data_IF_587897021471
#
_entry.id   IF_587897021471
#
_cell.length_a   1.000
_cell.length_b   1.000
_cell.length_c   1.000
_cell.angle_alpha   90.00
_cell.angle_beta   90.00
_cell.angle_gamma   90.00
#
_symmetry.space_group_name_H-M   'P 1'
#
loop_
_entity.id
_entity.type
_entity.pdbx_description
1 polymer ?
#
# COMPACT_ATOMS: atom_id res chain seq x y z
N UNK A 1 -3.20 -18.49 -25.79
CA UNK A 1 -3.70 -18.65 -24.26
C UNK A 1 -4.46 -17.16 -23.66
N UNK A 2 -5.13 -17.57 -23.00
CA UNK A 2 -6.06 -16.39 -22.49
C UNK A 2 -5.10 -15.46 -21.30
N UNK A 3 -4.99 -13.96 -21.82
CA UNK A 3 -4.18 -13.44 -20.30
C UNK A 3 -4.63 -13.37 -19.10
N UNK A 4 -3.89 -14.12 -17.84
CA UNK A 4 -4.26 -13.93 -16.61
C UNK A 4 -4.82 -12.68 -16.21
N UNK A 5 -5.69 -12.53 -15.68
CA UNK A 5 -5.74 -10.66 -15.16
C UNK A 5 -6.03 -10.96 -13.45
N UNK A 6 -5.14 -10.15 -12.56
CA UNK A 6 -5.35 -10.21 -11.36
C UNK A 6 -4.71 -8.85 -10.57
N UNK A 7 -5.38 -8.05 -9.56
CA UNK A 7 -4.94 -7.47 -8.53
C UNK A 7 -4.11 -7.54 -7.29
N UNK A 8 -3.05 -7.15 -7.41
CA UNK A 8 -2.40 -7.08 -6.23
C UNK A 8 -3.15 -5.77 -5.38
N UNK A 9 -3.50 -6.08 -3.80
CA UNK A 9 -3.66 -5.40 -2.85
C UNK A 9 -2.82 -5.26 -1.31
N UNK A 10 -2.31 -4.45 -1.53
CA UNK A 10 -1.49 -4.21 -0.09
C UNK A 10 -2.20 -4.15 1.17
N UNK A 11 -3.57 -3.82 1.02
CA UNK A 11 -4.55 -3.34 2.36
C UNK A 11 -4.19 -2.42 3.26
N UNK A 12 -4.36 -1.54 4.18
CA UNK A 12 -3.39 -0.31 4.57
C UNK A 12 -2.14 -1.07 5.10
N UNK A 13 -1.02 -0.02 4.76
CA UNK A 13 0.22 -0.63 4.98
C UNK A 13 1.04 1.33 5.28
N UNK A 14 1.66 1.35 6.26
CA UNK A 14 2.84 2.42 6.31
C UNK A 14 3.54 2.82 4.88
N UNK A 15 3.36 3.63 5.11
CA UNK A 15 4.47 4.04 3.49
C UNK A 15 5.91 3.84 4.03
N UNK A 16 6.50 3.72 5.20
CA UNK A 16 7.63 3.03 5.53
C UNK A 16 7.77 1.32 4.97
N UNK A 17 6.96 0.81 4.93
CA UNK A 17 6.89 -0.48 4.65
C UNK A 17 6.04 -1.50 3.56
N UNK A 18 5.50 -0.31 2.50
CA UNK A 18 4.53 -0.22 1.22
C UNK A 18 5.25 -1.32 0.49
N UNK A 19 6.41 -0.41 0.37
CA UNK A 19 7.64 -1.99 -1.02
C UNK A 19 7.45 -3.05 -0.37
N UNK A 20 7.81 -3.38 1.02
CA UNK A 20 7.97 -5.19 0.94
C UNK A 20 6.62 -5.63 0.93
N UNK A 21 5.72 -5.00 1.68
CA UNK A 21 4.53 -5.16 1.44
C UNK A 21 3.92 -5.72 0.10
N UNK A 22 4.19 -5.24 -0.70
CA UNK A 22 4.01 -5.04 -2.14
C UNK A 22 4.52 -5.79 -3.25
N UNK A 23 6.03 -6.34 -2.80
CA UNK A 23 6.72 -7.14 -3.27
C UNK A 23 6.09 -8.44 -2.76
N UNK A 24 6.24 -8.73 -1.51
CA UNK A 24 5.50 -9.69 -0.70
C UNK A 24 4.61 -10.37 -1.73
N UNK A 25 3.42 -9.85 -1.68
CA UNK A 25 1.85 -9.99 -2.17
C UNK A 25 1.98 -9.96 -3.42
N UNK A 26 3.18 -9.34 -4.35
CA UNK A 26 2.92 -10.15 -6.26
C UNK A 26 3.33 -11.32 -6.22
N UNK A 27 4.60 -11.70 -5.53
CA UNK A 27 5.45 -13.21 -5.60
C UNK A 27 4.56 -14.15 -4.56
N UNK A 28 3.70 -13.88 -3.89
CA UNK A 28 2.67 -15.10 -3.16
C UNK A 28 1.86 -15.58 -4.43
N UNK A 29 1.10 -14.40 -5.36
CA UNK A 29 0.11 -14.28 -5.99
C UNK A 29 0.54 -14.79 -7.02
N UNK A 30 1.85 -14.73 -7.79
CA UNK A 30 2.08 -15.31 -9.02
C UNK A 30 2.57 -16.79 -8.25
N UNK A 31 2.71 -17.23 -7.67
CA UNK A 31 3.91 -18.52 -6.94
C UNK A 31 3.34 -19.87 -8.03
N UNK A 32 2.08 -19.92 -7.89
CA UNK A 32 1.04 -20.92 -9.13
C UNK A 32 2.19 -21.10 -10.71
N UNK A 33 2.11 -19.63 -11.42
CA UNK A 33 2.73 -19.18 -12.41
C UNK A 33 4.05 -19.24 -12.29
N UNK A 34 4.95 -19.15 -11.60
CA UNK A 34 6.28 -19.41 -11.75
C UNK A 34 6.89 -20.71 -11.91
N UNK A 35 5.72 -21.76 -10.73
CA UNK A 35 5.85 -23.49 -10.70
C UNK A 35 5.63 -24.02 -12.27
N UNK A 36 4.50 -23.42 -12.62
CA UNK A 36 4.20 -24.03 -13.74
C UNK A 36 4.90 -23.39 -15.09
N UNK A 37 5.91 -22.76 -14.80
CA UNK A 37 7.21 -22.07 -16.10
C UNK A 37 6.36 -20.78 -17.03
N UNK A 38 5.06 -20.34 -16.71
CA UNK A 38 4.17 -19.44 -17.42
C UNK A 38 4.96 -17.95 -17.17
N UNK A 39 5.35 -17.53 -15.65
CA UNK A 39 6.26 -16.61 -15.55
C UNK A 39 7.50 -16.84 -14.71
N UNK A 40 8.55 -16.18 -15.22
CA UNK A 40 9.61 -16.41 -14.34
C UNK A 40 9.72 -15.39 -13.15
N UNK A 41 10.84 -15.92 -11.76
CA UNK A 41 10.79 -15.68 -10.65
C UNK A 41 11.81 -14.35 -10.87
N UNK A 42 12.74 -14.05 -12.06
CA UNK A 42 13.11 -12.49 -12.89
C UNK A 42 12.39 -11.56 -13.25
N UNK A 43 11.52 -11.97 -13.59
CA UNK A 43 9.83 -10.98 -14.26
C UNK A 43 9.19 -10.94 -13.22
N UNK A 44 8.86 -11.66 -12.25
CA UNK A 44 8.38 -11.36 -10.92
C UNK A 44 8.87 -9.94 -9.89
N UNK A 45 9.96 -10.34 -10.22
CA UNK A 45 11.07 -9.59 -9.50
C UNK A 45 11.09 -7.57 -10.51
N UNK A 46 11.08 -7.95 -11.42
CA UNK A 46 11.02 -6.61 -12.50
C UNK A 46 10.04 -5.76 -11.96
N UNK A 47 8.89 -7.01 -12.07
CA UNK A 47 7.43 -6.42 -12.11
C UNK A 47 7.11 -5.42 -11.47
N UNK A 48 7.53 -6.32 -10.09
CA UNK A 48 7.93 -5.39 -8.10
C UNK A 48 8.25 -4.47 -8.58
N UNK A 49 9.40 -4.50 -9.12
CA UNK A 49 10.44 -2.91 -9.10
C UNK A 49 10.30 -2.15 -9.77
N UNK A 50 9.23 -2.16 -11.34
CA UNK A 50 8.76 -1.59 -11.22
C UNK A 50 7.43 -0.45 -10.93
N UNK A 51 6.43 -0.92 -10.63
CA UNK A 51 5.84 -0.84 -9.94
C UNK A 51 6.30 -0.15 -8.13
N UNK A 52 7.09 -0.29 -7.80
CA UNK A 52 7.52 0.03 -6.68
C UNK A 52 8.36 1.38 -6.54
N UNK A 53 8.99 1.20 -7.86
CA UNK A 53 9.80 3.03 -8.59
C UNK A 53 8.65 3.85 -8.97
N UNK A 54 7.71 3.52 -9.57
CA UNK A 54 6.68 4.57 -9.67
C UNK A 54 5.59 4.50 -8.31
N UNK A 55 5.37 3.99 -7.74
CA UNK A 55 5.06 4.36 -6.36
C UNK A 55 5.76 4.94 -5.24
N UNK A 56 6.99 4.87 -5.43
CA UNK A 56 8.00 5.65 -4.81
C UNK A 56 7.65 7.49 -5.59
N UNK A 57 7.92 7.33 -6.36
CA UNK A 57 7.80 8.38 -7.06
C UNK A 57 6.29 9.51 -6.46
N UNK A 58 5.17 8.32 -6.60
CA UNK A 58 4.38 9.02 -6.13
C UNK A 58 3.97 9.31 -5.05
N UNK A 59 4.16 8.39 -3.72
CA UNK A 59 3.90 8.57 -2.88
C UNK A 59 4.70 9.84 -1.68
N UNK A 60 5.99 9.41 -2.40
CA UNK A 60 7.17 10.17 -1.50
C UNK A 60 7.48 11.69 -2.44
N UNK A 61 7.77 11.27 -3.48
CA UNK A 61 8.18 12.24 -4.21
C UNK A 61 7.06 13.30 -4.66
N UNK A 62 6.26 13.48 -5.08
CA UNK A 62 5.01 14.37 -5.70
C UNK A 62 4.27 14.14 -4.39
N UNK A 63 3.61 13.36 -3.58
CA UNK A 63 2.61 13.40 -2.15
C UNK A 63 3.39 13.75 -1.14
N UNK A 64 4.74 13.39 -1.14
CA UNK A 64 5.12 14.16 -0.06
C UNK A 64 4.64 13.27 1.22
N UNK A 65 4.73 12.18 1.48
CA UNK A 65 4.27 11.44 2.37
C UNK A 65 5.29 11.24 3.43
N UNK A 66 4.74 11.47 4.52
CA UNK A 66 5.83 10.93 6.10
C UNK A 66 5.49 9.36 5.93
N UNK A 67 6.81 8.48 6.26
CA UNK A 67 6.82 7.08 6.82
C UNK A 67 5.81 6.36 7.95
N UNK A 68 5.03 7.29 8.37
CA UNK A 68 4.51 7.38 9.55
C UNK A 68 2.51 7.08 8.85
N UNK A 69 2.91 7.77 7.77
CA UNK A 69 1.11 8.19 7.17
C UNK A 69 0.99 6.45 6.70
N UNK A 70 -0.18 6.19 6.14
CA UNK A 70 -0.57 5.09 5.68
C UNK A 70 -1.42 5.11 4.64
N UNK A 71 -1.10 4.01 3.94
CA UNK A 71 -1.73 4.05 2.37
C UNK A 71 -1.99 2.59 1.88
N UNK A 72 -2.97 2.83 1.17
CA UNK A 72 -3.89 1.32 0.57
C UNK A 72 -3.92 1.08 -0.57
N UNK A 73 -2.99 0.46 -1.45
CA UNK A 73 -2.95 0.30 -2.87
C UNK A 73 -3.65 -1.26 -3.59
N UNK A 74 -4.06 -0.54 -4.68
CA UNK A 74 -4.57 -1.88 -5.45
C UNK A 74 -4.20 -1.78 -7.03
N UNK A 75 -3.51 -2.83 -7.21
CA UNK A 75 -2.58 -2.37 -9.00
C UNK A 75 -3.28 -3.50 -9.68
N UNK A 76 -4.11 -3.59 -10.73
CA UNK A 76 -4.63 -4.53 -11.67
C UNK A 76 -3.33 -4.72 -12.36
N UNK A 77 -2.99 -6.04 -12.85
CA UNK A 77 -2.35 -6.23 -13.90
C UNK A 77 -2.69 -7.11 -14.56
N UNK A 78 -2.34 -8.01 -15.82
CA UNK A 78 -1.88 -8.99 -16.74
C UNK A 78 -0.77 -9.02 -17.07
N UNK A 79 -0.76 -11.22 -17.19
CA UNK A 79 0.08 -11.74 -17.35
C UNK A 79 0.10 -11.88 -19.22
N UNK A 80 1.30 -11.32 -19.78
CA UNK A 80 0.87 -11.43 -21.36
C UNK A 80 2.57 -11.51 -21.67
N UNK A 81 2.82 -13.05 -22.38
CA UNK A 81 3.58 -13.40 -22.84
C UNK A 81 4.55 -13.92 -21.73
N UNK A 82 4.12 -13.92 -21.07
CA UNK A 82 5.36 -14.42 -19.68
C UNK A 82 5.76 -13.30 -19.24
N UNK A 83 5.27 -12.09 -19.08
CA UNK A 83 5.76 -10.50 -18.72
C UNK A 83 4.39 -9.97 -17.63
N UNK A 84 4.66 -9.29 -16.82
CA UNK A 84 3.62 -8.84 -15.79
C UNK A 84 3.51 -7.06 -16.46
N UNK A 85 2.43 -7.06 -17.05
CA UNK A 85 1.87 -5.56 -17.81
C UNK A 85 0.75 -4.96 -16.62
N UNK A 86 1.17 -3.98 -16.02
CA UNK A 86 0.16 -2.83 -15.47
C UNK A 86 -0.85 -2.37 -15.83
N UNK A 87 -1.82 -2.26 -15.75
CA UNK A 87 -2.98 -1.63 -15.16
C UNK A 87 -2.86 0.33 -14.75
N UNK A 88 -1.52 0.40 -15.66
CA UNK A 88 -1.59 2.22 -14.74
C UNK A 88 -2.44 3.34 -14.47
N UNK A 89 -3.63 2.97 -15.61
CA UNK A 89 -4.92 3.69 -15.49
C UNK A 89 -5.70 3.50 -14.35
N UNK A 90 -5.76 2.10 -13.95
CA UNK A 90 -6.50 1.96 -12.73
C UNK A 90 -5.91 1.54 -11.66
N UNK A 91 -4.99 1.44 -11.45
CA UNK A 91 -4.08 2.19 -9.86
C UNK A 91 -4.69 2.67 -9.19
N UNK A 92 -5.26 2.42 -8.01
CA UNK A 92 -6.09 2.76 -6.90
C UNK A 92 -4.52 3.06 -5.80
N UNK A 93 -4.89 4.02 -5.45
CA UNK A 93 -3.92 4.88 -4.16
C UNK A 93 -4.87 5.30 -3.16
N UNK A 94 -5.07 5.14 -1.68
CA UNK A 94 -6.10 5.36 -0.58
C UNK A 94 -4.87 6.28 0.30
N UNK A 95 -4.54 7.22 0.34
CA UNK A 95 -3.92 8.08 1.80
C UNK A 95 -4.70 8.21 2.74
N UNK A 96 -3.96 8.47 4.28
CA UNK A 96 -3.99 8.65 5.68
C UNK A 96 -3.38 8.96 5.90
N UNK A 97 -3.08 10.72 5.78
CA UNK A 97 -2.04 11.15 6.94
C UNK A 97 -2.27 11.14 8.69
N UNK A 98 -0.86 11.16 8.73
CA UNK A 98 -0.96 10.97 10.20
C UNK A 98 -1.13 12.18 11.09
N UNK A 99 -2.31 12.35 11.92
CA UNK A 99 -2.37 13.45 13.06
C UNK A 99 -1.12 13.69 13.46
N UNK A 100 -0.82 15.08 13.75
CA UNK A 100 0.42 15.33 14.64
C UNK A 100 0.01 14.59 16.13
N UNK A 101 1.39 13.77 17.15
CA UNK A 101 0.81 13.26 18.18
C UNK A 101 0.38 14.32 19.07
N UNK A 102 1.61 15.59 19.22
CA UNK A 102 0.96 16.29 20.03
C UNK A 102 -0.97 16.87 19.88
N UNK A 103 -1.23 17.48 18.30
CA UNK A 103 -2.20 17.41 18.60
C UNK A 103 -3.34 16.43 18.98
N UNK A 104 -3.27 15.58 18.84
CA UNK A 104 -4.06 14.04 19.36
C UNK A 104 -3.77 14.19 21.50
N UNK A 105 -2.50 14.56 21.79
CA UNK A 105 -2.70 14.41 23.08
C UNK A 105 -3.07 15.81 23.58
N UNK A 106 -3.19 17.06 22.97
CA UNK A 106 -4.11 18.15 23.50
C UNK A 106 -5.89 17.71 23.35
N UNK A 107 -5.89 17.19 22.36
CA UNK A 107 -7.50 16.67 22.00
C UNK A 107 -7.56 15.61 23.36
N UNK A 108 -6.84 15.04 23.60
CA UNK A 108 -6.90 13.95 24.83
C UNK A 108 -7.16 14.69 25.90
N UNK A 109 -6.30 15.14 26.64
CA UNK A 109 -6.38 16.24 27.64
C UNK A 109 -7.29 16.77 27.37
N UNK A 110 -7.87 17.85 26.68
CA UNK A 110 -9.33 18.41 26.91
C UNK A 110 -10.18 17.70 26.97
N UNK A 111 -10.25 16.28 26.08
CA UNK A 111 -11.29 15.47 26.57
C UNK A 111 -11.58 14.76 28.09
N UNK A 112 -10.61 14.67 28.73
CA UNK A 112 -10.24 14.05 29.96
C UNK A 112 -10.74 15.35 31.11
N UNK A 113 -10.52 16.58 30.63
CA UNK A 113 -11.06 17.65 31.64
C UNK A 113 -12.63 17.83 31.61
N UNK A 114 -12.77 17.89 30.34
CA UNK A 114 -14.76 17.78 30.24
C UNK A 114 -15.18 16.98 30.82
N UNK A 115 -14.61 15.46 31.20
CA UNK A 115 -15.45 14.51 32.31
C UNK A 115 -15.00 14.55 33.85
N UNK A 116 -14.06 14.91 33.84
CA UNK A 116 -14.00 15.48 35.22
C UNK A 116 -15.02 16.73 36.25
N UNK A 117 -15.21 17.80 35.11
CA UNK A 117 -15.65 18.28 35.45
C UNK A 117 -17.77 18.25 35.30
N UNK A 118 -17.83 16.92 34.47
CA UNK A 118 -18.91 16.12 34.74
C UNK A 118 -19.65 15.44 35.60
N UNK A 119 -18.53 14.87 36.22
CA UNK A 119 -18.22 13.91 37.50
C UNK A 119 -18.51 14.56 38.74
N UNK A 120 -18.33 15.43 38.82
CA UNK A 120 -18.09 16.42 40.56
C UNK A 120 -19.33 16.62 40.60
N UNK A 121 -20.28 15.03 41.59
CA UNK A 121 -21.50 15.29 42.08
C UNK A 121 -22.43 14.06 42.14
N UNK A 122 -21.58 12.85 41.50
CA UNK A 122 -22.39 11.36 42.25
C UNK A 122 -22.02 10.87 43.47
#
# INVERSE_FOLDING_TARGET
>A
MEPVRAVVRTGTVIVGYYATKLRRAIFAQTRELVKSGQLSSQEVARGAGELNRWLYSVLVDKLVLSKADIVRIEAPYAIIGGKIVWEWDKIKISVYRRVDPEVVSAAMKHAQQERILVEPGQ
#
